data_IF_502565849576
#
_entry.id   IF_502565849576
#
_cell.length_a   1.000
_cell.length_b   1.000
_cell.length_c   1.000
_cell.angle_alpha   90.00
_cell.angle_beta   90.00
_cell.angle_gamma   90.00
#
_symmetry.space_group_name_H-M   'P 1'
#
loop_
_entity.id
_entity.type
_entity.pdbx_description
1 polymer ?
#
# COMPACT_ATOMS: atom_id res chain seq x y z
N UNK A 1 -25.48 9.94 -1.73
CA UNK A 1 -24.27 11.42 -1.17
C UNK A 1 -23.35 10.77 -0.37
N UNK A 2 -22.50 9.76 -1.39
CA UNK A 2 -21.36 9.23 -0.34
C UNK A 2 -20.30 10.40 -0.83
N UNK A 3 -19.46 11.00 0.32
CA UNK A 3 -18.61 12.22 -0.06
C UNK A 3 -17.20 11.18 -0.13
N UNK A 4 -17.18 10.67 -1.27
CA UNK A 4 -15.98 10.12 -1.88
C UNK A 4 -14.47 10.89 -0.74
N UNK A 5 -13.82 9.93 0.23
CA UNK A 5 -12.66 10.69 0.67
C UNK A 5 -11.69 10.86 -0.65
N UNK A 6 -11.07 12.41 -0.61
CA UNK A 6 -10.09 12.85 -1.64
C UNK A 6 -9.18 11.77 -1.58
N UNK A 7 -9.15 11.98 0.09
CA UNK A 7 -7.36 11.02 0.49
C UNK A 7 -7.60 10.17 1.56
N UNK A 8 -7.39 8.59 1.47
CA UNK A 8 -7.53 7.67 2.36
C UNK A 8 -6.33 7.91 3.27
N UNK A 9 -5.84 7.79 4.79
CA UNK A 9 -4.49 7.71 4.89
C UNK A 9 -4.55 6.32 6.13
N UNK A 10 -4.08 5.49 5.83
CA UNK A 10 -4.06 4.42 6.71
C UNK A 10 -2.64 3.80 7.38
N UNK A 11 -2.53 3.47 8.41
CA UNK A 11 -1.61 2.87 9.63
C UNK A 11 -1.56 1.48 9.46
N UNK A 12 -0.65 0.38 9.00
CA UNK A 12 -1.05 -1.05 8.82
C UNK A 12 -1.94 -1.82 9.08
N UNK A 13 -3.22 -1.18 8.31
CA UNK A 13 -4.21 -1.85 7.85
C UNK A 13 -4.49 -3.22 7.82
N UNK A 14 -3.66 -3.52 7.26
CA UNK A 14 -3.76 -5.34 7.43
C UNK A 14 -3.22 -5.84 8.58
N UNK A 15 -2.80 -5.26 9.61
CA UNK A 15 -2.54 -5.86 11.07
C UNK A 15 -3.44 -6.54 11.64
N UNK A 16 -3.11 -8.06 11.98
CA UNK A 16 -3.47 -8.70 12.40
C UNK A 16 -5.11 -9.62 12.02
N UNK A 17 -5.24 -9.07 10.71
CA UNK A 17 -6.09 -9.87 8.86
C UNK A 17 -4.97 -10.95 8.75
N UNK A 18 -6.00 -12.23 8.83
CA UNK A 18 -5.90 -13.50 8.17
C UNK A 18 -5.19 -13.17 6.88
N UNK A 19 -4.91 -14.22 6.18
CA UNK A 19 -4.63 -13.93 4.37
C UNK A 19 -6.17 -13.99 3.89
N UNK A 20 -7.22 -14.41 4.08
CA UNK A 20 -8.27 -14.16 3.57
C UNK A 20 -8.95 -12.53 3.90
N UNK A 21 -8.83 -12.66 5.01
CA UNK A 21 -9.41 -10.84 5.05
C UNK A 21 -8.62 -10.13 4.52
N UNK A 22 -7.12 -9.99 4.42
CA UNK A 22 -6.25 -9.07 3.60
C UNK A 22 -6.46 -9.37 2.49
N UNK A 23 -7.12 -10.11 1.77
CA UNK A 23 -7.57 -10.59 -0.16
C UNK A 23 -8.88 -9.17 0.03
N UNK A 24 -9.72 -9.59 1.06
CA UNK A 24 -11.05 -8.50 0.79
C UNK A 24 -10.66 -6.88 0.94
N UNK A 25 -9.41 -6.82 2.08
CA UNK A 25 -9.28 -5.38 2.80
C UNK A 25 -8.59 -4.94 1.44
N UNK A 26 -7.66 -5.55 0.08
CA UNK A 26 -6.88 -5.28 -0.87
C UNK A 26 -7.94 -4.84 -1.66
N UNK A 27 -8.58 -5.80 -2.14
CA UNK A 27 -9.96 -5.54 -3.41
C UNK A 27 -10.81 -4.36 -2.39
N UNK A 28 -11.19 -4.11 -1.83
CA UNK A 28 -11.81 -2.85 -1.40
C UNK A 28 -11.13 -1.86 -1.63
N UNK A 29 -9.87 -1.56 -1.61
CA UNK A 29 -8.85 -0.28 -1.60
C UNK A 29 -8.49 -0.24 -3.05
N UNK A 30 -8.35 -1.15 -3.55
CA UNK A 30 -8.41 -1.13 -5.14
C UNK A 30 -9.58 -0.48 -5.61
N UNK A 31 -10.68 -1.19 -5.62
CA UNK A 31 -12.12 -0.41 -5.83
C UNK A 31 -12.13 0.93 -5.56
N UNK A 32 -11.80 1.26 -4.53
CA UNK A 32 -12.19 2.85 -4.02
C UNK A 32 -10.20 3.64 -4.95
N UNK A 33 -9.22 3.25 -5.13
CA UNK A 33 -8.76 3.96 -6.00
C UNK A 33 -8.90 3.63 -7.10
N UNK A 34 -9.37 2.76 -7.94
CA UNK A 34 -10.13 2.88 -9.20
C UNK A 34 -11.09 3.91 -9.44
N UNK A 35 -11.94 4.07 -8.56
CA UNK A 35 -13.38 4.85 -8.49
C UNK A 35 -12.35 6.46 -8.03
N UNK A 36 -11.37 6.65 -8.15
CA UNK A 36 -10.24 7.85 -8.22
C UNK A 36 -10.25 8.40 -6.41
N UNK A 37 -10.05 7.96 -5.61
CA UNK A 37 -9.78 7.87 -4.57
C UNK A 37 -7.98 8.13 -4.01
N UNK A 38 -7.78 8.66 -3.33
CA UNK A 38 -6.08 8.66 -3.49
C UNK A 38 -5.50 7.96 -2.15
N UNK A 39 -5.00 6.74 -1.96
CA UNK A 39 -4.70 5.69 -1.00
C UNK A 39 -3.17 5.79 -0.64
N UNK A 40 -2.87 6.44 0.84
CA UNK A 40 -2.05 6.21 1.33
C UNK A 40 -1.47 5.30 2.48
N UNK A 41 -0.66 4.25 2.37
CA UNK A 41 -0.91 3.42 3.09
C UNK A 41 0.39 3.09 3.75
N UNK A 42 1.02 2.79 5.04
CA UNK A 42 2.20 2.80 6.06
C UNK A 42 2.08 1.53 6.13
N UNK A 43 3.14 0.47 6.16
CA UNK A 43 2.99 -0.90 6.43
C UNK A 43 4.74 -1.50 6.33
N UNK A 44 4.94 -2.51 6.96
CA UNK A 44 5.75 -3.37 7.03
C UNK A 44 5.96 -4.10 6.16
N UNK A 45 4.54 -4.91 5.42
CA UNK A 45 4.36 -6.03 5.00
C UNK A 45 4.15 -5.72 3.37
N UNK A 46 5.22 -5.05 2.68
CA UNK A 46 5.81 -4.93 1.50
C UNK A 46 4.84 -5.93 0.29
N UNK A 47 5.44 -7.04 0.14
CA UNK A 47 5.18 -8.31 -0.69
C UNK A 47 3.33 -8.13 -0.72
N UNK A 48 2.77 -8.02 0.16
CA UNK A 48 1.25 -8.62 0.49
C UNK A 48 0.75 -7.06 -0.20
N UNK A 49 1.09 -6.20 -0.16
CA UNK A 49 0.62 -4.76 -0.63
C UNK A 49 0.84 -4.30 -2.44
N UNK A 50 2.20 -4.91 -2.45
CA UNK A 50 3.01 -4.61 -3.72
C UNK A 50 2.27 -4.87 -5.09
N UNK A 51 1.18 -6.44 -5.19
CA UNK A 51 0.26 -6.16 -6.18
C UNK A 51 -0.45 -5.11 -6.89
N UNK A 52 -1.02 -4.13 -5.37
CA UNK A 52 -2.38 -2.95 -5.62
C UNK A 52 -1.44 -1.52 -5.21
N UNK A 53 -0.57 -1.27 -5.23
CA UNK A 53 0.12 0.32 -4.99
C UNK A 53 1.07 0.13 -6.46
N UNK A 54 0.44 1.52 -6.79
CA UNK A 54 1.03 2.41 -7.60
C UNK A 54 2.79 2.95 -7.63
N UNK A 55 3.11 2.88 -5.80
CA UNK A 55 4.39 3.41 -6.11
C UNK A 55 4.87 3.08 -4.26
N UNK A 56 5.98 2.72 -4.24
CA UNK A 56 6.47 2.41 -2.70
C UNK A 56 7.65 3.46 -2.47
N UNK A 57 6.78 4.23 -1.54
CA UNK A 57 8.14 5.51 -0.69
C UNK A 57 8.68 4.40 0.48
N UNK A 58 10.45 4.56 0.87
CA UNK A 58 10.99 3.21 2.25
C UNK A 58 10.50 5.29 2.69
N UNK A 59 10.77 4.77 4.43
CA UNK A 59 10.95 5.55 5.23
C UNK A 59 12.21 5.26 6.43
N UNK A 60 13.08 5.93 6.75
CA UNK A 60 14.22 4.83 6.83
C UNK A 60 14.73 6.32 7.95
N UNK A 61 15.35 6.41 8.68
CA UNK A 61 16.37 7.14 9.97
C UNK A 61 15.29 8.81 9.73
N UNK A 62 13.89 8.65 9.81
CA UNK A 62 13.29 10.07 9.67
C UNK A 62 12.98 10.70 8.59
N UNK A 63 13.81 10.42 7.25
CA UNK A 63 13.98 10.21 5.70
C UNK A 63 12.95 9.81 4.91
N UNK A 64 12.32 10.28 3.98
CA UNK A 64 11.34 9.33 2.91
C UNK A 64 12.20 9.64 2.04
N UNK A 65 12.51 8.29 0.99
CA UNK A 65 13.19 7.93 -0.47
C UNK A 65 11.77 7.16 -1.09
N UNK A 66 11.82 7.90 -2.36
CA UNK A 66 11.13 7.00 -3.04
C UNK A 66 11.85 5.80 -3.62
N UNK A 67 11.32 4.52 -3.58
CA UNK A 67 12.36 3.18 -3.41
C UNK A 67 11.86 2.21 -4.96
N UNK A 68 10.88 2.40 -5.55
CA UNK A 68 10.57 1.92 -6.66
C UNK A 68 9.31 2.17 -7.09
N UNK A 69 9.14 2.85 -8.53
CA UNK A 69 7.69 2.41 -9.19
C UNK A 69 7.78 1.57 -9.41
N UNK A 70 6.38 1.16 -9.23
CA UNK A 70 5.94 -0.15 -9.46
C UNK A 70 5.88 -0.81 -10.47
N UNK A 71 6.83 -0.92 -11.18
CA UNK A 71 7.47 -1.52 -12.65
C UNK A 71 9.29 -2.43 -12.16
N UNK A 72 9.43 -1.65 -10.66
CA UNK A 72 11.02 -2.13 -10.64
C UNK A 72 11.12 -3.49 -9.74
N UNK A 73 11.91 -4.24 -10.03
CA UNK A 73 11.94 -5.48 -9.48
C UNK A 73 12.57 -5.09 -7.79
N UNK A 74 12.36 -5.84 -6.69
CA UNK A 74 13.00 -5.66 -5.35
C UNK A 74 14.29 -6.45 -5.41
N UNK A 75 15.53 -5.68 -5.49
CA UNK A 75 16.56 -6.63 -5.21
C UNK A 75 16.69 -7.23 -4.13
N UNK A 76 17.15 -8.72 -4.48
CA UNK A 76 17.50 -9.43 -3.18
C UNK A 76 18.19 -9.00 -2.66
N UNK A 77 17.91 -9.29 -0.98
CA UNK A 77 19.24 -9.26 0.21
C UNK A 77 20.42 -9.64 -0.59
N UNK A 78 21.65 -8.78 -0.51
CA UNK A 78 22.84 -9.61 -0.72
C UNK A 78 23.38 -10.27 0.25
N UNK A 79 23.55 -11.64 0.17
CA UNK A 79 24.67 -12.69 1.43
C UNK A 79 24.75 -12.23 2.39
#
# INVERSE_FOLDING_TARGET
>A
DARLEQVALLDEPALSLDPDWREVLMECLQERADAGATILLATHLLEVWRPIVDQVLRCEEGQIRTVEDASTPVPEPAP
#
